data_IF_451772818011
#
_entry.id   IF_451772818011
#
_cell.length_a   1.000
_cell.length_b   1.000
_cell.length_c   1.000
_cell.angle_alpha   90.00
_cell.angle_beta   90.00
_cell.angle_gamma   90.00
#
_symmetry.space_group_name_H-M   'P 1'
#
loop_
_entity.id
_entity.type
_entity.pdbx_description
1 polymer ?
#
# COMPACT_ATOMS: atom_id res chain seq x y z
N UNK A 1 66.86 2.96 10.04
CA UNK A 1 66.22 3.51 11.05
C UNK A 1 65.80 4.21 10.43
N UNK A 2 64.73 5.31 10.32
CA UNK A 2 63.60 4.91 10.96
C UNK A 2 62.53 5.15 9.91
N UNK A 3 60.67 4.31 10.00
CA UNK A 3 59.79 4.38 8.86
C UNK A 3 59.12 5.26 9.77
N UNK A 4 58.64 6.47 8.53
CA UNK A 4 57.43 7.28 8.62
C UNK A 4 56.33 6.90 9.36
N UNK A 5 55.50 7.40 10.19
CA UNK A 5 54.47 7.00 11.22
C UNK A 5 53.15 6.82 10.34
N UNK A 6 52.00 6.26 10.75
CA UNK A 6 51.03 5.56 10.18
C UNK A 6 50.17 5.83 11.03
N UNK A 7 49.70 6.99 10.23
CA UNK A 7 48.43 8.36 10.94
C UNK A 7 47.39 7.29 10.91
N UNK A 8 46.96 6.64 12.25
CA UNK A 8 46.21 5.57 12.45
C UNK A 8 44.54 5.97 12.04
N UNK A 9 43.93 5.81 11.26
CA UNK A 9 42.63 5.34 10.55
C UNK A 9 41.98 5.78 12.18
N UNK A 10 40.93 6.86 12.02
CA UNK A 10 39.55 6.94 12.85
C UNK A 10 39.05 6.09 12.37
N UNK A 11 38.29 5.43 13.49
CA UNK A 11 36.94 3.97 12.96
C UNK A 11 36.03 5.48 12.76
N UNK A 12 35.58 5.66 11.55
CA UNK A 12 34.19 5.90 11.62
C UNK A 12 33.27 5.02 12.35
N UNK A 13 32.54 4.95 13.13
CA UNK A 13 31.29 4.47 13.84
C UNK A 13 30.28 5.03 12.85
N UNK A 14 29.84 4.42 11.26
CA UNK A 14 29.18 4.45 10.73
C UNK A 14 27.87 4.24 11.87
N UNK A 15 26.80 5.06 12.43
CA UNK A 15 26.09 4.74 13.19
C UNK A 15 24.89 4.70 11.83
N UNK A 16 24.23 3.30 11.88
CA UNK A 16 23.05 3.04 11.18
C UNK A 16 22.32 3.99 11.36
N UNK A 17 22.17 5.02 10.37
CA UNK A 17 20.51 5.51 10.70
C UNK A 17 19.82 5.08 10.64
N UNK A 18 18.46 4.82 11.51
CA UNK A 18 17.58 4.21 11.48
C UNK A 18 16.96 5.30 10.98
N UNK A 19 16.18 4.91 9.82
CA UNK A 19 14.87 5.16 8.80
C UNK A 19 13.96 5.50 9.69
N UNK A 20 13.18 7.38 9.57
CA UNK A 20 12.61 7.88 10.12
C UNK A 20 11.51 7.02 9.41
N UNK A 21 9.94 7.04 10.02
CA UNK A 21 8.59 6.70 10.13
C UNK A 21 8.25 7.27 8.85
N UNK A 22 7.89 6.97 7.60
CA UNK A 22 7.57 7.77 6.57
C UNK A 22 8.44 7.46 5.37
N UNK A 23 8.10 7.56 3.80
CA UNK A 23 8.59 7.77 2.67
C UNK A 23 9.47 8.19 2.94
N UNK A 24 10.80 7.67 1.96
CA UNK A 24 12.09 8.68 1.92
C UNK A 24 11.88 9.92 1.07
N UNK A 25 12.29 11.25 1.63
CA UNK A 25 12.64 12.14 0.46
C UNK A 25 12.98 11.68 -0.75
N UNK A 26 12.22 11.88 -2.20
CA UNK A 26 12.38 11.29 -2.99
C UNK A 26 11.70 10.08 -3.89
N UNK A 27 10.82 9.82 -2.87
CA UNK A 27 10.41 8.25 -3.31
C UNK A 27 9.39 9.02 -3.76
N UNK A 28 9.25 8.58 -4.99
CA UNK A 28 8.42 9.37 -6.22
C UNK A 28 7.27 7.98 -6.67
N UNK A 29 7.72 6.76 -6.47
CA UNK A 29 6.96 5.46 -6.01
C UNK A 29 5.56 5.40 -6.25
N UNK A 30 5.10 6.35 -4.54
CA UNK A 30 4.13 6.43 -4.27
C UNK A 30 3.18 7.62 -4.76
N UNK A 31 3.88 8.49 -5.56
CA UNK A 31 3.00 9.30 -7.05
C UNK A 31 2.88 8.84 -7.85
N UNK A 32 3.32 7.71 -8.65
CA UNK A 32 3.16 7.11 -9.76
C UNK A 32 2.08 6.07 -9.20
N UNK A 33 2.41 4.97 -8.39
CA UNK A 33 2.01 3.96 -7.76
C UNK A 33 0.59 3.87 -6.56
N UNK A 34 1.11 4.75 -6.02
CA UNK A 34 0.31 4.43 -4.67
C UNK A 34 -1.39 4.84 -5.11
N UNK A 35 -2.55 4.59 -3.94
CA UNK A 35 -3.66 4.93 -4.06
C UNK A 35 -4.19 6.40 -5.05
N UNK A 36 -3.63 7.17 -4.42
CA UNK A 36 -3.28 8.47 -4.71
C UNK A 36 -3.02 8.68 -5.86
N UNK A 37 -2.18 7.66 -7.10
CA UNK A 37 -1.49 8.56 -8.18
C UNK A 37 -2.79 9.14 -9.02
N UNK A 38 -2.59 9.97 -9.86
CA UNK A 38 -3.63 10.76 -10.21
C UNK A 38 -4.09 9.96 -11.48
N UNK A 39 -3.77 9.49 -11.98
CA UNK A 39 -4.14 8.58 -13.04
C UNK A 39 -3.51 7.25 -13.26
N UNK A 40 -4.68 6.05 -14.01
CA UNK A 40 -4.33 4.76 -14.48
C UNK A 40 -3.13 4.43 -15.35
N UNK A 41 -2.91 3.57 -15.64
CA UNK A 41 -1.90 3.23 -16.38
C UNK A 41 -2.86 2.86 -17.79
N UNK A 42 -2.32 2.78 -18.99
CA UNK A 42 -3.54 2.46 -20.57
C UNK A 42 -3.93 0.63 -19.93
N UNK A 43 -2.96 0.27 -19.43
CA UNK A 43 -3.67 -1.28 -19.09
C UNK A 43 -4.63 -1.04 -17.96
N UNK A 44 -4.14 -0.35 -16.83
CA UNK A 44 -5.51 0.08 -15.67
C UNK A 44 -6.43 0.37 -16.80
N UNK A 45 -6.50 1.28 -17.30
CA UNK A 45 -7.73 2.04 -17.87
C UNK A 45 -8.44 0.78 -18.69
N UNK A 46 -7.85 -0.06 -19.97
CA UNK A 46 -8.21 -1.00 -20.31
C UNK A 46 -8.79 -1.92 -19.86
N UNK A 47 -8.62 -2.85 -18.46
CA UNK A 47 -8.90 -3.49 -17.50
C UNK A 47 -10.40 -2.84 -17.18
N UNK A 48 -9.95 -1.76 -16.52
CA UNK A 48 -11.85 -0.99 -16.15
C UNK A 48 -12.77 -0.87 -17.19
N UNK A 49 -12.30 -0.57 -18.28
CA UNK A 49 -13.33 -0.62 -19.09
C UNK A 49 -14.02 -1.73 -19.29
N UNK A 50 -13.50 -3.12 -19.70
CA UNK A 50 -13.69 -4.25 -19.62
C UNK A 50 -14.68 -4.78 -18.62
N UNK A 51 -14.07 -4.39 -17.15
CA UNK A 51 -14.57 -4.87 -16.05
C UNK A 51 -16.11 -4.12 -15.92
N UNK A 52 -16.33 -2.79 -16.45
CA UNK A 52 -17.28 -2.08 -16.68
C UNK A 52 -18.40 -2.64 -17.36
N UNK A 53 -17.95 -2.55 -18.59
CA UNK A 53 -18.89 -2.80 -19.73
C UNK A 53 -19.11 -4.59 -19.82
N UNK A 54 -18.11 -5.39 -18.93
CA UNK A 54 -18.73 -7.31 -19.18
C UNK A 54 -19.06 -7.75 -17.98
N UNK A 55 -18.88 -7.01 -16.89
CA UNK A 55 -19.08 -7.55 -15.86
C UNK A 55 -20.14 -6.97 -14.82
N UNK A 56 -20.80 -5.21 -15.99
CA UNK A 56 -21.50 -4.37 -15.50
C UNK A 56 -21.40 -4.26 -13.72
N UNK A 57 -20.08 -4.15 -13.67
CA UNK A 57 -19.81 -3.65 -12.02
C UNK A 57 -19.97 -1.98 -11.68
N UNK A 58 -19.86 -1.95 -10.96
CA UNK A 58 -20.02 0.04 -10.81
C UNK A 58 -18.75 0.38 -10.87
N UNK A 59 -18.80 1.51 -11.75
CA UNK A 59 -17.54 1.99 -11.69
C UNK A 59 -16.88 2.50 -10.66
N UNK A 60 -16.85 3.10 -9.57
CA UNK A 60 -16.04 3.08 -8.26
C UNK A 60 -15.61 2.18 -7.54
N UNK A 61 -16.40 0.58 -7.85
CA UNK A 61 -16.25 -0.36 -7.14
C UNK A 61 -15.13 -0.81 -8.29
N UNK A 62 -15.14 -0.98 -9.76
CA UNK A 62 -14.24 -1.29 -10.55
C UNK A 62 -12.80 -0.89 -10.42
N UNK A 63 -13.11 0.67 -9.80
CA UNK A 63 -11.90 1.54 -10.02
C UNK A 63 -10.87 0.84 -8.55
N UNK A 64 -11.96 0.52 -7.54
CA UNK A 64 -11.45 0.00 -6.47
C UNK A 64 -10.32 -1.47 -6.74
N UNK A 65 -11.20 -2.04 -7.45
CA UNK A 65 -10.43 -3.52 -7.80
C UNK A 65 -9.45 -3.67 -8.70
N UNK A 66 -9.15 -2.35 -9.61
CA UNK A 66 -7.92 -2.41 -10.41
C UNK A 66 -6.81 -1.67 -9.75
N UNK A 67 -6.96 -1.02 -8.65
CA UNK A 67 -6.33 -0.14 -8.33
C UNK A 67 -5.57 -1.05 -6.84
N UNK A 68 -6.71 -1.97 -6.50
CA UNK A 68 -6.31 -3.01 -5.08
C UNK A 68 -5.12 -4.22 -5.98
N UNK A 69 -4.97 -4.72 -6.88
CA UNK A 69 -4.54 -5.55 -8.27
C UNK A 69 -2.97 -4.67 -8.04
N UNK A 70 -3.42 -3.48 -8.72
CA UNK A 70 -2.03 -2.89 -8.44
C UNK A 70 -1.09 -2.79 -7.42
N UNK A 71 -2.00 -2.34 -6.19
CA UNK A 71 -1.11 -2.30 -5.19
C UNK A 71 -0.18 -3.54 -4.56
N UNK A 72 -1.56 -4.79 -4.82
CA UNK A 72 -1.05 -6.16 -4.41
C UNK A 72 0.61 -6.88 -5.25
N UNK A 73 0.27 -6.22 -6.56
CA UNK A 73 1.63 -6.55 -7.31
C UNK A 73 2.49 -5.20 -7.03
N UNK A 74 2.61 -4.55 -5.87
CA UNK A 74 3.69 -3.70 -6.15
C UNK A 74 4.70 -4.39 -4.94
N UNK A 75 6.22 -4.71 -5.22
CA UNK A 75 7.10 -4.90 -4.09
C UNK A 75 8.00 -4.02 -3.41
N UNK A 76 7.90 -3.51 -2.30
CA UNK A 76 7.17 -3.97 -1.17
C UNK A 76 5.27 -3.65 -1.00
N UNK A 77 4.66 -4.17 -0.98
CA UNK A 77 3.14 -3.79 -1.00
C UNK A 77 3.09 -2.46 -0.09
N UNK A 78 2.46 -1.47 -0.84
CA UNK A 78 1.93 -0.71 0.02
C UNK A 78 1.37 -0.54 1.07
N UNK A 79 0.97 -0.80 2.33
CA UNK A 79 0.26 -1.31 3.46
C UNK A 79 -1.02 -0.19 3.61
N UNK A 80 -0.26 1.24 3.21
CA UNK A 80 -1.22 2.44 3.25
C UNK A 80 -2.29 2.48 2.23
N UNK A 81 -1.93 2.40 1.63
CA UNK A 81 -3.10 2.18 -0.10
C UNK A 81 -3.72 1.08 0.27
N UNK A 82 -3.33 0.02 1.31
CA UNK A 82 -4.57 -1.07 1.11
C UNK A 82 -5.34 -0.54 1.67
N UNK A 83 -5.20 0.08 3.01
CA UNK A 83 -5.74 0.17 3.99
C UNK A 83 -7.10 1.73 4.02
N UNK A 84 -6.77 2.60 3.39
CA UNK A 84 -7.68 3.36 2.26
C UNK A 84 -8.37 2.65 1.51
N UNK A 85 -8.00 1.42 0.85
CA UNK A 85 -8.94 0.56 -0.47
C UNK A 85 -9.75 -0.03 0.47
N UNK A 86 -9.77 -0.75 1.76
CA UNK A 86 -10.74 -1.29 2.99
C UNK A 86 -11.53 -0.37 3.64
N UNK A 87 -11.27 0.89 4.02
CA UNK A 87 -11.71 1.63 4.63
C UNK A 87 -12.98 2.32 3.21
N UNK A 88 -12.54 2.73 1.90
CA UNK A 88 -13.64 3.46 0.78
C UNK A 88 -14.68 2.09 0.42
N UNK A 89 -14.10 0.79 0.49
CA UNK A 89 -15.17 -0.36 0.46
C UNK A 89 -16.02 -0.72 1.37
N UNK A 90 -15.57 -0.63 2.55
CA UNK A 90 -16.38 -0.61 3.85
C UNK A 90 -17.35 0.58 3.92
N UNK A 91 -17.08 2.06 3.44
CA UNK A 91 -17.90 3.12 3.64
C UNK A 91 -18.89 2.74 2.45
N UNK A 92 -18.97 2.67 1.37
CA UNK A 92 -19.49 2.41 0.43
C UNK A 92 -20.70 1.29 0.44
N UNK A 93 -19.83 0.17 1.35
CA UNK A 93 -20.70 -1.18 1.55
C UNK A 93 -21.56 -0.52 2.82
N UNK A 94 -21.37 -0.09 3.52
CA UNK A 94 -22.24 0.59 4.28
C UNK A 94 -23.18 1.29 4.13
N UNK A 95 -22.64 2.67 3.52
CA UNK A 95 -23.59 3.51 3.09
C UNK A 95 -24.75 2.85 1.83
N UNK A 96 -24.70 1.77 0.98
CA UNK A 96 -25.57 1.05 0.42
C UNK A 96 -26.67 -0.08 0.95
N UNK A 97 -25.99 -0.77 1.80
CA UNK A 97 -26.38 -1.61 2.74
C UNK A 97 -27.00 -1.39 4.28
N UNK A 98 -27.08 0.20 4.11
CA UNK A 98 -27.15 0.98 5.96
C UNK A 98 -26.87 -0.38 7.33
N UNK A 99 -25.63 -0.65 6.44
CA UNK A 99 -24.87 -1.59 7.84
C UNK A 99 -25.09 -0.66 9.16
N UNK A 100 -25.00 -1.77 10.04
CA UNK A 100 -24.80 -0.87 11.74
C UNK A 100 -23.35 -0.43 12.04
N UNK A 101 -22.79 0.34 12.80
CA UNK A 101 -21.75 0.28 13.38
C UNK A 101 -21.08 -1.23 13.69
N UNK A 102 -21.50 -2.38 14.46
CA UNK A 102 -21.43 -3.41 14.72
C UNK A 102 -20.58 -4.10 12.94
N UNK A 103 -21.45 -4.10 12.12
CA UNK A 103 -21.56 -4.78 10.72
C UNK A 103 -20.41 -4.57 10.16
N UNK A 104 -20.31 -3.03 9.78
CA UNK A 104 -19.86 -2.19 9.29
C UNK A 104 -17.84 -2.28 9.73
N UNK A 105 -18.05 -2.67 11.36
CA UNK A 105 -16.44 -2.69 11.86
C UNK A 105 -16.26 -4.53 11.21
N UNK A 106 -17.11 -5.14 11.31
CA UNK A 106 -16.88 -6.90 10.76
C UNK A 106 -16.55 -7.15 9.70
N UNK A 107 -17.15 -6.10 8.71
CA UNK A 107 -16.89 -6.21 6.82
C UNK A 107 -15.62 -5.77 6.86
N UNK A 108 -15.21 -4.52 7.50
CA UNK A 108 -13.65 -3.81 7.30
C UNK A 108 -12.43 -5.07 7.69
N UNK A 109 -12.72 -5.74 9.13
CA UNK A 109 -12.02 -6.75 9.42
C UNK A 109 -11.88 -7.89 9.01
N UNK A 110 -13.14 -8.71 7.29
CA UNK A 110 -13.04 -9.62 7.08
C UNK A 110 -12.04 -9.31 5.71
N UNK A 111 -12.91 -7.94 5.45
CA UNK A 111 -12.03 -7.41 4.15
C UNK A 111 -10.49 -7.26 4.36
N UNK A 112 -10.12 -7.03 5.55
CA UNK A 112 -8.33 -6.99 5.87
C UNK A 112 -8.06 -8.07 6.02
N UNK A 113 -8.50 -8.90 6.51
CA UNK A 113 -8.06 -10.52 6.80
C UNK A 113 -7.90 -11.17 4.94
N UNK A 114 -8.72 -11.13 4.56
CA UNK A 114 -8.81 -11.47 2.95
C UNK A 114 -7.50 -11.17 2.39
N UNK A 115 -7.84 -9.91 2.52
CA UNK A 115 -5.96 -8.61 1.99
C UNK A 115 -4.80 -9.78 2.19
N UNK A 116 -4.98 -9.17 3.80
CA UNK A 116 -3.51 -9.71 4.40
C UNK A 116 -3.42 -11.28 3.90
N UNK A 117 -4.39 -11.95 3.68
CA UNK A 117 -3.65 -13.57 3.58
C UNK A 117 -3.14 -13.89 1.98
N UNK A 118 -3.21 -12.70 1.27
CA UNK A 118 -2.37 -12.40 0.16
C UNK A 118 -0.96 -11.46 0.00
N UNK A 119 -0.85 -10.84 1.19
CA UNK A 119 0.43 -10.58 1.89
C UNK A 119 1.53 -11.41 2.17
N UNK A 120 2.87 -10.84 1.25
CA UNK A 120 3.44 -11.49 2.27
C UNK A 120 3.50 -11.41 3.76
N UNK A 121 4.23 -12.46 4.71
CA UNK A 121 4.39 -12.45 6.12
C UNK A 121 5.21 -11.30 6.55
N UNK A 122 4.54 -9.98 6.63
CA UNK A 122 5.25 -8.57 7.20
C UNK A 122 5.42 -8.55 8.39
N UNK A 123 6.38 -8.29 8.79
CA UNK A 123 7.38 -7.45 10.17
C UNK A 123 6.08 -6.54 11.14
N UNK A 124 5.16 -6.26 10.89
CA UNK A 124 4.15 -5.05 10.74
C UNK A 124 3.05 -5.02 12.03
N UNK A 125 3.10 -6.25 12.90
CA UNK A 125 2.45 -5.83 14.01
C UNK A 125 3.30 -5.63 15.20
N UNK A 126 3.49 -4.15 15.02
CA UNK A 126 4.71 -3.80 16.09
C UNK A 126 3.93 -2.51 16.63
N UNK A 127 2.31 -2.59 16.08
CA UNK A 127 1.40 -1.14 17.65
C UNK A 127 -0.07 -1.87 17.64
N UNK A 128 0.24 -2.65 18.21
CA UNK A 128 -1.57 -2.64 19.54
C UNK A 128 -1.50 -1.55 19.77
#
# INVERSE_FOLDING_TARGET
MAHPQNINRSPHVQSKIKRKRGGQPGNQNARKRGFYSRRLTPDQLSELAEIVNTERLDPEIATLRVKLVSILQDDPPDYRALREVVKRLTDWYTAEHRLNKTDSRYLKMFIWRVIESYLPPGDGDKNK
#
